data_IF_061281142975
#
_entry.id   IF_061281142975
#
_cell.length_a   1.000
_cell.length_b   1.000
_cell.length_c   1.000
_cell.angle_alpha   90.00
_cell.angle_beta   90.00
_cell.angle_gamma   90.00
#
_symmetry.space_group_name_H-M   'P 1'
#
loop_
_entity.id
_entity.type
_entity.pdbx_description
1 polymer ?
#
# COMPACT_ATOMS: atom_id res chain seq x y z
N UNK A 1 2.26 -28.93 -72.53
CA UNK A 1 2.00 -27.67 -71.76
C UNK A 1 1.66 -28.04 -70.43
N UNK A 2 2.35 -28.21 -69.41
CA UNK A 2 2.27 -28.93 -67.97
C UNK A 2 3.92 -28.43 -67.10
N UNK A 3 4.47 -28.23 -67.44
CA UNK A 3 5.70 -27.80 -66.98
C UNK A 3 5.87 -26.81 -66.03
N UNK A 4 5.29 -25.58 -67.37
CA UNK A 4 5.37 -24.11 -67.05
C UNK A 4 4.30 -23.70 -65.73
N UNK A 5 3.02 -24.34 -65.92
CA UNK A 5 1.67 -23.94 -64.75
C UNK A 5 2.07 -24.32 -63.58
N UNK A 6 3.51 -25.74 -63.50
CA UNK A 6 3.47 -26.14 -61.93
C UNK A 6 4.65 -25.41 -61.55
N UNK A 7 5.95 -24.78 -62.27
CA UNK A 7 6.91 -23.84 -61.71
C UNK A 7 6.10 -22.01 -61.08
N UNK A 8 5.00 -21.67 -61.78
CA UNK A 8 4.21 -20.37 -61.54
C UNK A 8 3.27 -20.59 -60.45
N UNK A 9 2.95 -22.08 -60.24
CA UNK A 9 2.29 -22.77 -58.73
C UNK A 9 2.94 -22.52 -57.46
N UNK A 10 4.28 -23.42 -58.13
CA UNK A 10 5.38 -23.02 -56.71
C UNK A 10 5.72 -21.98 -56.04
N UNK A 11 6.38 -21.13 -57.92
CA UNK A 11 6.45 -19.61 -57.16
C UNK A 11 5.78 -18.74 -56.06
N UNK A 12 4.02 -18.55 -56.16
CA UNK A 12 2.97 -18.09 -55.49
C UNK A 12 2.91 -18.57 -54.40
N UNK A 13 3.02 -20.16 -54.22
CA UNK A 13 3.22 -20.59 -52.89
C UNK A 13 4.52 -20.16 -52.08
N UNK A 14 5.82 -20.35 -52.34
CA UNK A 14 6.66 -19.68 -51.66
C UNK A 14 6.56 -18.16 -51.36
N UNK A 15 6.17 -17.29 -52.42
CA UNK A 15 5.62 -16.01 -51.98
C UNK A 15 4.87 -15.79 -50.96
N UNK A 16 3.35 -17.00 -51.04
CA UNK A 16 2.62 -16.69 -50.48
C UNK A 16 2.97 -17.33 -48.81
N UNK A 17 3.97 -17.95 -48.62
CA UNK A 17 4.63 -18.59 -47.37
C UNK A 17 5.53 -17.67 -46.68
N UNK A 18 6.43 -16.82 -47.52
CA UNK A 18 7.27 -15.65 -47.26
C UNK A 18 6.32 -14.77 -46.52
N UNK A 19 4.77 -14.24 -47.23
CA UNK A 19 4.31 -13.41 -46.81
C UNK A 19 3.91 -13.60 -45.45
N UNK A 20 3.19 -14.83 -44.82
CA UNK A 20 2.66 -15.37 -44.12
C UNK A 20 3.75 -15.48 -43.00
N UNK A 21 5.01 -15.62 -43.15
CA UNK A 21 6.12 -15.69 -41.99
C UNK A 21 6.21 -14.68 -41.85
N UNK A 22 6.75 -13.72 -42.85
CA UNK A 22 6.93 -11.73 -42.67
C UNK A 22 5.76 -11.14 -41.76
N UNK A 23 4.67 -11.56 -41.77
CA UNK A 23 3.26 -10.99 -41.09
C UNK A 23 3.72 -11.89 -39.60
N UNK A 24 3.88 -13.12 -39.81
CA UNK A 24 3.99 -13.84 -38.38
C UNK A 24 5.24 -13.36 -37.23
N UNK A 25 6.12 -13.04 -38.19
CA UNK A 25 7.44 -12.15 -37.38
C UNK A 25 6.99 -10.50 -37.33
N UNK A 26 5.93 -10.08 -37.70
CA UNK A 26 5.61 -8.30 -37.39
C UNK A 26 4.83 -8.56 -36.37
N UNK A 27 3.66 -9.89 -36.85
CA UNK A 27 3.15 -9.97 -35.14
C UNK A 27 3.63 -10.60 -34.34
N UNK A 28 4.44 -11.24 -34.12
CA UNK A 28 5.36 -11.43 -33.22
C UNK A 28 6.64 -10.95 -32.68
N UNK A 29 6.54 -9.88 -32.66
CA UNK A 29 7.44 -8.25 -32.64
C UNK A 29 6.43 -7.01 -31.91
N UNK A 30 5.44 -7.45 -32.95
CA UNK A 30 3.90 -6.63 -31.63
C UNK A 30 3.58 -6.95 -30.48
N UNK A 31 3.53 -8.48 -30.32
CA UNK A 31 3.18 -9.48 -29.12
C UNK A 31 4.14 -9.20 -28.50
N UNK A 32 5.33 -9.27 -28.38
CA UNK A 32 6.77 -9.20 -27.69
C UNK A 32 7.39 -8.60 -27.36
N UNK A 33 6.42 -6.96 -27.30
CA UNK A 33 6.57 -5.80 -27.03
C UNK A 33 5.74 -4.99 -26.20
N UNK A 34 5.13 -5.82 -25.21
CA UNK A 34 3.99 -5.33 -23.76
C UNK A 34 5.60 -5.64 -23.05
N UNK A 35 6.31 -4.35 -23.37
CA UNK A 35 7.16 -3.95 -22.92
C UNK A 35 6.61 -3.13 -21.17
N UNK A 36 6.76 -3.31 -20.19
CA UNK A 36 5.70 -2.67 -19.33
C UNK A 36 6.69 -1.17 -19.06
N UNK A 37 6.41 -0.17 -19.35
CA UNK A 37 7.41 0.98 -18.86
C UNK A 37 6.92 0.82 -17.64
N UNK A 38 8.37 1.11 -16.73
CA UNK A 38 8.37 1.06 -15.33
C UNK A 38 7.38 2.48 -15.06
N UNK A 39 6.72 2.12 -14.10
CA UNK A 39 5.96 3.10 -13.75
C UNK A 39 6.74 4.17 -13.04
N UNK A 40 6.42 5.48 -13.52
CA UNK A 40 7.25 6.69 -13.36
C UNK A 40 7.53 6.73 -11.98
N UNK A 41 8.88 7.47 -11.30
CA UNK A 41 8.97 8.04 -10.08
C UNK A 41 7.56 8.86 -8.91
N UNK A 42 7.39 9.51 -9.73
CA UNK A 42 6.54 10.31 -9.55
C UNK A 42 5.10 9.80 -9.50
N UNK A 43 5.06 8.60 -10.60
CA UNK A 43 3.70 7.91 -10.47
C UNK A 43 3.56 7.08 -8.88
N UNK A 44 4.89 6.17 -8.35
CA UNK A 44 5.08 5.72 -7.60
C UNK A 44 4.99 6.05 -6.37
N UNK A 45 5.22 7.73 -6.50
CA UNK A 45 4.85 9.03 -4.93
C UNK A 45 3.71 8.80 -4.57
N UNK A 46 3.39 9.26 -5.81
CA UNK A 46 1.75 9.37 -5.81
C UNK A 46 0.83 8.19 -5.65
N UNK A 47 1.09 7.47 -6.09
CA UNK A 47 0.63 5.83 -5.50
C UNK A 47 0.77 5.47 -4.61
N UNK A 48 2.06 5.70 -3.94
CA UNK A 48 2.64 5.43 -2.26
C UNK A 48 1.23 6.19 -1.42
N UNK A 49 1.32 7.63 -1.92
CA UNK A 49 0.55 8.40 -0.64
C UNK A 49 -1.03 8.08 -0.98
N UNK A 50 -1.42 7.72 -1.77
CA UNK A 50 -3.10 7.65 -2.22
C UNK A 50 -3.02 6.38 -1.57
N UNK A 51 -2.55 5.22 -1.48
CA UNK A 51 -2.48 3.89 -0.83
C UNK A 51 -2.60 4.03 0.71
N UNK A 52 -1.63 4.97 1.02
CA UNK A 52 -1.61 5.23 2.51
C UNK A 52 -2.65 5.82 3.07
N UNK A 53 -3.40 7.46 2.48
CA UNK A 53 -4.62 7.54 3.05
C UNK A 53 -5.43 6.84 2.96
N UNK A 54 -6.06 5.58 1.74
CA UNK A 54 -7.08 4.26 1.75
C UNK A 54 -6.67 3.34 2.66
N UNK A 55 -5.55 3.24 3.54
CA UNK A 55 -5.37 1.95 4.40
C UNK A 55 -5.85 1.92 5.36
N UNK A 56 -5.88 3.95 6.10
CA UNK A 56 -6.42 4.03 7.02
C UNK A 56 -7.43 5.36 7.36
N UNK A 57 -9.10 4.46 8.02
CA UNK A 57 -10.09 5.74 8.02
C UNK A 57 -9.36 6.80 9.25
N UNK A 58 -8.81 6.71 10.35
CA UNK A 58 -8.35 7.88 11.22
C UNK A 58 -7.44 8.39 10.28
N UNK A 59 -6.93 8.32 9.66
CA UNK A 59 -6.20 9.15 8.83
C UNK A 59 -6.76 9.87 8.04
N UNK A 60 -7.36 9.35 7.04
CA UNK A 60 -8.68 9.43 6.10
C UNK A 60 -9.21 10.73 6.88
N UNK A 61 -9.91 10.82 8.20
CA UNK A 61 -10.48 11.75 8.74
C UNK A 61 -9.37 12.82 9.27
N UNK A 62 -8.22 12.59 9.55
CA UNK A 62 -7.29 13.66 9.41
C UNK A 62 -7.01 14.44 8.43
N UNK A 63 -6.36 13.95 7.77
CA UNK A 63 -6.36 14.65 6.21
C UNK A 63 -7.70 15.39 5.56
N UNK A 64 -9.35 15.15 6.18
CA UNK A 64 -10.40 15.87 5.58
C UNK A 64 -10.48 15.07 4.12
N UNK A 65 -9.84 14.04 3.66
CA UNK A 65 -9.95 13.29 2.29
C UNK A 65 -11.12 13.30 1.51
N UNK A 66 -11.88 13.70 1.99
CA UNK A 66 -13.59 13.85 1.08
C UNK A 66 -13.81 13.88 0.28
N UNK A 67 -12.76 14.68 -0.52
CA UNK A 67 -13.28 15.13 -1.82
C UNK A 67 -11.94 14.69 -2.25
N UNK A 68 -11.01 13.46 -1.80
CA UNK A 68 -9.79 13.97 -3.39
C UNK A 68 -10.50 12.18 -3.90
N UNK A 69 -9.87 12.47 -5.05
CA UNK A 69 -10.53 11.68 -6.20
C UNK A 69 -10.03 10.27 -5.69
N UNK A 70 -10.89 9.26 -6.13
CA UNK A 70 -10.86 7.68 -5.76
C UNK A 70 -10.83 7.30 -4.58
N UNK A 71 -10.43 8.20 -3.35
CA UNK A 71 -10.43 7.96 -1.98
C UNK A 71 -12.22 7.98 -1.26
N UNK A 72 -13.21 6.89 -0.95
CA UNK A 72 -14.06 6.88 -0.61
C UNK A 72 -13.41 6.70 1.04
N UNK A 73 -14.40 7.58 1.88
CA UNK A 73 -14.18 7.45 3.40
C UNK A 73 -15.41 6.38 4.11
N UNK A 74 -14.95 5.67 4.83
CA UNK A 74 -16.13 4.87 5.65
C UNK A 74 -15.97 5.51 6.75
N UNK A 75 -17.28 6.13 7.52
CA UNK A 75 -17.43 6.35 8.65
C UNK A 75 -17.83 5.84 9.32
N UNK A 76 -17.56 4.42 9.22
CA UNK A 76 -18.28 3.26 10.28
C UNK A 76 -16.93 2.60 10.59
N UNK A 77 -16.05 2.85 10.44
CA UNK A 77 -14.55 2.35 10.71
C UNK A 77 -13.45 3.43 11.60
N UNK A 78 -12.84 2.66 11.87
CA UNK A 78 -11.84 2.89 13.08
C UNK A 78 -10.53 2.59 12.01
N UNK A 79 -9.13 2.74 12.48
CA UNK A 79 -7.84 2.05 12.52
C UNK A 79 -7.94 0.51 12.84
N UNK A 80 -7.54 -0.33 11.71
CA UNK A 80 -7.36 -1.76 12.64
C UNK A 80 -5.67 -1.75 13.33
N UNK A 81 -5.96 -2.01 14.50
CA UNK A 81 -5.07 -2.21 14.74
C UNK A 81 -4.35 -3.65 15.24
N UNK A 82 -4.54 -4.58 14.60
CA UNK A 82 -4.40 -6.17 14.45
C UNK A 82 -3.43 -6.61 13.71
N UNK A 83 -2.94 -7.64 14.22
CA UNK A 83 -1.52 -8.20 13.97
C UNK A 83 -1.75 -8.61 12.03
N UNK A 84 -2.90 -8.97 11.93
CA UNK A 84 -2.92 -9.30 10.13
C UNK A 84 -2.89 -7.71 9.53
N UNK A 85 -3.46 -6.83 9.99
CA UNK A 85 -2.85 -5.13 9.35
C UNK A 85 -1.79 -4.96 9.38
N UNK A 86 -0.98 -5.54 10.50
CA UNK A 86 0.60 -5.01 10.96
C UNK A 86 1.51 -6.10 9.80
N UNK A 87 1.19 -7.01 9.46
CA UNK A 87 1.47 -7.69 8.48
C UNK A 87 1.25 -7.05 6.73
N UNK A 88 -0.27 -7.45 7.04
CA UNK A 88 -0.06 -6.50 5.43
C UNK A 88 0.51 -4.86 5.30
N UNK A 89 0.75 -4.19 5.86
CA UNK A 89 1.05 -3.14 5.77
C UNK A 89 2.40 -3.42 5.84
N UNK A 90 3.58 -4.02 6.79
CA UNK A 90 4.89 -4.25 6.02
C UNK A 90 5.23 -5.20 5.50
N UNK A 91 4.05 -5.97 4.41
CA UNK A 91 4.41 -6.87 3.23
C UNK A 91 3.76 -5.49 2.44
N UNK A 92 3.10 -4.77 2.41
CA UNK A 92 2.94 -3.53 1.50
C UNK A 92 4.22 -2.19 1.26
N UNK A 93 5.12 -2.23 2.76
CA UNK A 93 6.32 -1.60 2.60
C UNK A 93 7.49 -2.60 1.98
N UNK A 94 7.37 -3.13 2.09
CA UNK A 94 8.38 -4.92 1.57
C UNK A 94 8.49 -4.71 0.16
N UNK A 95 7.05 -4.47 -0.53
CA UNK A 95 7.26 -4.70 -1.83
C UNK A 95 6.98 -2.98 -2.16
N UNK A 96 6.84 -1.73 -1.58
CA UNK A 96 7.21 -0.79 -2.46
C UNK A 96 8.52 -0.58 -1.95
N UNK A 97 9.76 -0.97 -1.21
CA UNK A 97 11.22 -0.97 -1.00
C UNK A 97 11.90 -1.60 -2.02
N UNK A 98 11.18 -2.74 -2.71
CA UNK A 98 11.83 -3.51 -3.61
C UNK A 98 11.38 -2.33 -5.00
N UNK A 99 10.31 -2.14 -5.42
CA UNK A 99 9.79 -1.44 -6.25
C UNK A 99 10.81 0.38 -6.75
N UNK A 100 11.16 0.96 -5.32
CA UNK A 100 11.91 1.49 -5.10
C UNK A 100 13.41 1.46 -5.59
N UNK A 101 13.71 0.24 -5.59
CA UNK A 101 15.27 -0.30 -5.41
C UNK A 101 15.41 -0.70 -7.13
N UNK A 102 14.51 -0.41 -7.73
CA UNK A 102 14.60 -0.81 -9.33
C UNK A 102 14.64 0.48 -9.88
N UNK A 103 14.48 1.97 -9.90
CA UNK A 103 15.16 3.19 -10.22
C UNK A 103 16.58 3.14 -10.14
N UNK A 104 16.53 3.87 -11.28
CA UNK A 104 18.19 4.56 -11.55
C UNK A 104 18.45 5.70 -10.74
N UNK A 105 18.74 5.66 -9.67
CA UNK A 105 18.72 7.15 -8.58
C UNK A 105 19.53 8.10 -9.31
N UNK A 106 20.38 7.99 -10.12
CA UNK A 106 21.36 8.81 -10.47
C UNK A 106 21.17 9.45 -11.76
N UNK A 107 19.71 8.85 -12.16
CA UNK A 107 19.01 9.60 -13.58
C UNK A 107 17.63 10.33 -12.78
N UNK A 108 17.49 10.68 -11.72
CA UNK A 108 16.62 11.09 -11.00
C UNK A 108 17.04 12.61 -10.99
N UNK A 109 15.77 13.31 -11.39
CA UNK A 109 16.40 15.19 -10.50
C UNK A 109 16.61 15.25 -9.29
N UNK A 110 17.37 16.30 -8.55
CA UNK A 110 18.02 16.80 -7.51
C UNK A 110 16.89 15.95 -6.49
N UNK A 111 15.62 17.12 -6.47
CA UNK A 111 14.48 16.76 -6.00
C UNK A 111 14.19 15.15 -5.75
N UNK A 112 13.88 15.07 -6.91
CA UNK A 112 13.01 13.71 -6.95
C UNK A 112 14.34 12.54 -6.05
N UNK A 113 15.67 12.54 -6.52
CA UNK A 113 16.94 11.78 -5.83
C UNK A 113 16.42 12.15 -4.24
N UNK A 114 16.34 13.13 -3.18
CA UNK A 114 16.29 13.52 -2.26
C UNK A 114 15.13 12.76 -1.77
N UNK A 115 13.60 13.09 -2.36
CA UNK A 115 12.78 12.26 -1.62
C UNK A 115 13.07 10.61 -1.78
N UNK A 116 13.67 10.10 -2.97
CA UNK A 116 13.98 8.52 -3.08
C UNK A 116 14.98 8.34 -1.88
N UNK A 117 16.01 9.22 -1.53
CA UNK A 117 16.91 9.02 -0.43
C UNK A 117 16.36 8.65 0.73
N UNK A 118 15.43 9.80 1.00
CA UNK A 118 14.46 9.75 2.24
C UNK A 118 13.55 8.63 2.06
N UNK A 119 12.68 8.09 1.22
CA UNK A 119 12.38 6.78 1.89
C UNK A 119 12.54 5.87 1.42
N UNK A 120 13.95 5.37 0.73
CA UNK A 120 14.69 4.48 0.54
C UNK A 120 15.32 4.39 2.29
N UNK A 121 15.80 4.90 2.82
CA UNK A 121 16.35 5.25 4.40
C UNK A 121 14.86 4.25 4.81
N UNK A 122 13.77 5.22 5.30
CA UNK A 122 12.23 5.44 6.38
C UNK A 122 12.04 3.34 5.95
N UNK A 123 11.84 3.24 4.62
CA UNK A 123 11.55 2.07 4.67
C UNK A 123 12.13 0.92 4.96
N UNK A 124 13.70 1.15 5.03
CA UNK A 124 14.73 0.25 4.74
C UNK A 124 14.43 -0.11 6.50
N UNK A 125 14.49 0.87 7.22
CA UNK A 125 14.74 1.03 8.78
C UNK A 125 13.39 0.30 9.02
N UNK A 126 12.36 0.48 8.27
CA UNK A 126 10.91 -0.15 9.25
C UNK A 126 10.96 -1.75 9.04
N UNK A 127 11.33 -2.13 7.63
CA UNK A 127 12.14 -3.25 7.80
C UNK A 127 12.83 -4.27 8.72
N UNK A 128 13.68 -3.34 8.99
CA UNK A 128 14.89 -3.79 9.65
C UNK A 128 14.21 -3.90 11.42
N UNK A 129 13.30 -3.05 11.43
CA UNK A 129 13.09 -2.82 13.21
C UNK A 129 11.29 -3.32 12.81
N UNK A 130 11.06 -3.94 12.36
CA UNK A 130 9.89 -4.79 12.07
C UNK A 130 9.57 -6.16 12.66
N UNK A 131 11.06 -6.98 12.58
CA UNK A 131 10.98 -7.97 13.47
C UNK A 131 10.91 -8.19 15.02
N UNK A 132 10.97 -6.69 15.76
CA UNK A 132 10.72 -6.21 16.62
C UNK A 132 9.61 -5.34 17.09
N UNK A 133 8.33 -5.41 16.19
CA UNK A 133 7.17 -4.57 15.60
C UNK A 133 6.56 -4.94 17.33
N UNK A 134 6.72 -6.22 17.98
CA UNK A 134 5.68 -6.52 18.63
C UNK A 134 6.36 -5.57 20.09
N UNK A 135 7.39 -4.74 19.82
CA UNK A 135 8.11 -3.98 21.09
C UNK A 135 7.22 -2.16 20.98
N UNK A 136 6.66 -1.99 19.78
CA UNK A 136 5.99 -0.68 19.52
C UNK A 136 5.48 -0.63 21.14
N UNK A 137 4.99 0.92 20.81
CA UNK A 137 4.29 1.21 21.76
C UNK A 137 3.63 2.46 21.38
N UNK A 138 3.45 2.62 20.16
CA UNK A 138 2.86 3.52 19.85
C UNK A 138 1.03 3.43 19.14
N UNK A 139 0.84 2.33 19.81
CA UNK A 139 -0.26 2.17 19.35
C UNK A 139 -1.21 2.67 20.95
N UNK A 140 -0.34 2.38 22.01
CA UNK A 140 -0.64 3.01 22.99
C UNK A 140 -1.45 4.55 22.78
N UNK A 141 -0.14 5.18 22.34
CA UNK A 141 -0.14 6.69 22.25
C UNK A 141 -1.26 7.03 20.90
N UNK A 142 -1.51 5.77 19.93
CA UNK A 142 -2.84 6.11 19.49
C UNK A 142 -4.30 5.92 20.29
N UNK A 143 -4.04 4.79 21.42
CA UNK A 143 -5.14 4.67 22.04
C UNK A 143 -5.64 6.08 22.95
N UNK A 144 -4.78 6.58 23.82
CA UNK A 144 -5.18 7.70 24.13
C UNK A 144 -5.13 8.66 24.12
N UNK A 145 -4.49 9.33 22.63
CA UNK A 145 -4.68 10.57 21.98
C UNK A 145 -6.60 10.20 21.10
N UNK A 146 -6.78 8.97 20.77
CA UNK A 146 -7.83 8.70 19.91
C UNK A 146 -9.47 9.62 20.57
N UNK A 147 -9.51 9.49 21.49
CA UNK A 147 -11.02 10.07 22.16
C UNK A 147 -11.22 11.90 22.25
N UNK A 148 -10.17 12.62 22.39
CA UNK A 148 -10.26 13.66 22.18
C UNK A 148 -10.16 14.27 20.68
N UNK A 149 -9.06 13.32 19.95
CA UNK A 149 -8.99 13.48 18.68
C UNK A 149 -10.51 13.50 17.61
N UNK A 150 -10.98 11.77 18.21
CA UNK A 150 -11.90 11.52 17.21
C UNK A 150 -13.02 12.68 17.92
N UNK A 151 -13.31 13.07 18.90
CA UNK A 151 -14.43 14.32 19.24
C UNK A 151 -14.58 15.05 18.92
N UNK A 152 -13.05 15.78 17.95
CA UNK A 152 -13.30 16.78 17.92
C UNK A 152 -13.04 17.13 16.33
N UNK A 153 -12.73 16.12 15.66
CA UNK A 153 -12.38 15.67 13.69
C UNK A 153 -13.49 15.11 13.47
N UNK A 154 -14.32 14.41 13.78
CA UNK A 154 -15.22 13.48 13.45
C UNK A 154 -16.65 14.46 13.10
N UNK A 155 -16.90 14.10 11.85
CA UNK A 155 -18.15 15.42 11.37
C UNK A 155 -19.53 15.09 11.67
N UNK A 156 -20.42 15.87 12.70
CA UNK A 156 -21.69 15.48 13.07
C UNK A 156 -22.19 16.86 12.21
N UNK A 157 -22.71 16.70 11.38
CA UNK A 157 -23.60 17.53 10.29
C UNK A 157 -25.09 17.20 10.25
N UNK A 158 -25.82 15.60 10.51
CA UNK A 158 -26.75 15.38 10.17
C UNK A 158 -27.03 14.28 11.20
N UNK A 159 -28.19 13.56 11.11
CA UNK A 159 -28.47 12.33 12.15
C UNK A 159 -27.97 11.49 11.70
N UNK A 160 -27.20 10.99 10.27
CA UNK A 160 -27.04 9.94 9.90
C UNK A 160 -25.50 9.73 10.06
N UNK A 161 -24.76 11.13 10.20
CA UNK A 161 -23.16 11.00 10.63
C UNK A 161 -23.33 10.98 12.29
N UNK A 162 -24.44 11.33 13.15
CA UNK A 162 -24.39 10.70 14.63
C UNK A 162 -24.72 9.21 14.34
N UNK A 163 -25.79 8.88 14.06
CA UNK A 163 -25.41 7.47 14.03
C UNK A 163 -24.22 6.55 13.18
N UNK A 164 -23.14 6.97 12.17
CA UNK A 164 -22.35 6.70 12.05
C UNK A 164 -21.04 6.60 13.31
N UNK A 165 -21.03 7.98 13.39
CA UNK A 165 -20.51 8.01 14.82
C UNK A 165 -20.32 7.14 16.44
N UNK A 166 -21.40 6.56 16.07
CA UNK A 166 -21.80 5.64 17.34
C UNK A 166 -21.31 4.04 16.90
N UNK A 167 -21.90 3.93 15.37
CA UNK A 167 -21.31 2.74 15.18
C UNK A 167 -19.65 2.56 14.98
N UNK A 168 -18.85 3.29 14.74
CA UNK A 168 -17.41 3.65 14.65
C UNK A 168 -16.81 3.71 16.15
N UNK A 169 -17.45 4.92 17.20
CA UNK A 169 -17.29 4.41 18.77
C UNK A 169 -17.16 3.18 18.89
N UNK A 170 -18.24 2.40 18.99
CA UNK A 170 -18.31 0.84 19.29
C UNK A 170 -17.34 0.16 18.63
N UNK A 171 -16.70 0.48 17.55
CA UNK A 171 -15.53 -0.22 16.91
C UNK A 171 -14.44 0.18 17.92
N UNK A 172 -14.19 0.96 18.92
CA UNK A 172 -13.45 1.37 19.70
C UNK A 172 -12.82 -0.05 20.70
N UNK A 173 -13.45 -0.72 21.15
CA UNK A 173 -13.65 -1.97 21.53
C UNK A 173 -13.06 -2.65 21.31
N UNK A 174 -13.07 -3.04 19.99
CA UNK A 174 -12.17 -3.57 19.36
C UNK A 174 -10.40 -3.17 19.16
N UNK A 175 -10.44 -1.76 18.55
CA UNK A 175 -9.21 -1.52 18.83
C UNK A 175 -8.58 -1.88 19.80
N UNK A 176 -9.04 -1.48 21.53
CA UNK A 176 -8.04 -1.71 22.88
C UNK A 176 -8.25 -3.23 22.63
N UNK A 177 -8.55 -4.09 22.16
CA UNK A 177 -8.67 -6.17 22.57
C UNK A 177 -7.58 -6.37 21.86
N UNK A 178 -7.24 -5.37 20.36
CA UNK A 178 -5.62 -6.03 20.07
C UNK A 178 -4.93 -5.25 20.64
N UNK A 179 -4.71 -4.63 21.05
CA UNK A 179 -3.59 -4.16 22.02
C UNK A 179 -3.29 -5.25 23.34
N UNK A 180 -4.72 -5.45 23.63
CA UNK A 180 -4.49 -6.00 25.02
C UNK A 180 -4.39 -7.22 24.81
N UNK A 181 -4.81 -8.65 23.68
CA UNK A 181 -3.92 -9.77 23.27
C UNK A 181 -2.69 -9.82 22.74
N UNK A 182 -2.31 -8.85 22.14
CA UNK A 182 -1.08 -8.24 21.95
C UNK A 182 0.21 -8.08 23.20
N UNK A 183 -0.17 -7.32 23.98
CA UNK A 183 0.32 -7.48 25.23
C UNK A 183 0.48 -8.79 26.26
N UNK A 184 -0.94 -9.30 26.27
CA UNK A 184 -0.53 -10.97 26.76
C UNK A 184 0.40 -11.79 26.00
N UNK A 185 -0.05 -11.70 24.22
CA UNK A 185 0.73 -12.69 23.52
C UNK A 185 2.45 -12.05 23.91
N UNK A 186 2.71 -10.95 24.22
CA UNK A 186 4.06 -10.74 24.70
C UNK A 186 4.24 -10.95 25.95
N UNK A 187 3.61 -11.24 26.76
CA UNK A 187 3.52 -11.60 28.03
C UNK A 187 4.11 -12.59 28.24
N UNK A 188 3.04 -13.63 27.36
CA UNK A 188 3.85 -15.49 27.05
C UNK A 188 5.08 -15.43 26.71
N UNK A 189 5.60 -14.48 25.92
CA UNK A 189 6.62 -15.07 25.40
C UNK A 189 7.78 -14.55 26.11
N UNK A 190 7.73 -14.01 27.59
CA UNK A 190 8.73 -13.21 28.31
C UNK A 190 8.98 -11.85 27.88
N UNK A 191 8.32 -10.94 27.12
CA UNK A 191 8.44 -9.52 26.78
C UNK A 191 6.97 -8.70 27.84
N UNK A 192 7.96 -7.78 29.29
CA UNK A 192 6.47 -7.62 29.36
C UNK A 192 6.78 -5.53 29.38
N UNK A 193 6.13 -5.20 29.02
CA UNK A 193 6.62 -3.68 29.08
C UNK A 193 7.37 -3.02 30.29
N UNK A 194 8.13 -2.09 30.20
CA UNK A 194 8.44 -1.43 31.52
C UNK A 194 7.49 -0.92 32.37
N UNK A 195 7.70 -1.33 33.66
CA UNK A 195 6.64 -1.13 35.01
C UNK A 195 6.28 0.70 34.69
N UNK A 196 6.94 1.43 34.26
CA UNK A 196 6.97 2.94 33.92
C UNK A 196 5.41 3.28 33.51
N UNK A 197 5.76 2.45 32.15
CA UNK A 197 4.77 2.59 30.68
C UNK A 197 3.52 1.39 31.02
N UNK A 198 3.38 0.80 31.77
CA UNK A 198 2.41 0.16 32.25
C UNK A 198 1.51 0.84 33.56
N UNK A 199 2.04 1.91 34.36
CA UNK A 199 1.64 2.90 35.44
C UNK A 199 1.16 4.01 34.20
N UNK A 200 1.62 4.39 33.44
CA UNK A 200 1.33 5.56 32.82
C UNK A 200 -0.52 5.21 32.32
N UNK A 201 -0.35 4.31 31.61
CA UNK A 201 -1.65 3.35 30.79
C UNK A 201 -2.54 3.61 31.88
N UNK A 202 -2.50 3.46 33.23
CA UNK A 202 -3.66 3.18 34.21
C UNK A 202 -4.48 4.58 34.50
N UNK A 203 -2.89 6.13 34.33
CA UNK A 203 -3.56 7.35 34.69
C UNK A 203 -3.82 7.97 33.72
N UNK A 204 -3.41 8.09 32.46
CA UNK A 204 -4.33 8.85 31.19
C UNK A 204 -5.64 8.38 31.25
#
# INVERSE_FOLDING_TARGET
MNLVRQMFKNTRLTILLAVVLLVLLIAGGLFGQTQHQPESFDGLIQKMAVDTLKSDPETQLYFDVKNVEGIRWDPTKLTDLSDADYELLNDKRNDLLKKLNNYAAAKLSPEDKLTYDILKWDLSAAQQVYKYWDLNTNDYLSLTNFPPYFANNYPIRSQADAKNYIVALNGFSDKVAHVINRIQDRREKGTVPASEFLKEMLTS
#
